data_IF_572818466798
#
_entry.id   IF_572818466798
#
_cell.length_a   1.000
_cell.length_b   1.000
_cell.length_c   1.000
_cell.angle_alpha   90.00
_cell.angle_beta   90.00
_cell.angle_gamma   90.00
#
_symmetry.space_group_name_H-M   'P 1'
#
loop_
_entity.id
_entity.type
_entity.pdbx_description
1 polymer ?
#
# COMPACT_ATOMS: atom_id res chain seq x y z
N UNK A 1 3.97 4.52 68.34
CA UNK A 1 2.79 5.70 68.09
C UNK A 1 3.17 6.12 66.64
N UNK A 2 1.99 6.44 65.65
CA UNK A 2 1.91 7.32 64.89
C UNK A 2 2.23 8.96 65.29
N UNK A 3 3.85 9.24 66.27
CA UNK A 3 3.90 10.73 66.38
C UNK A 3 4.33 11.74 64.98
N UNK A 4 4.04 12.39 65.32
CA UNK A 4 4.33 13.42 64.02
C UNK A 4 6.01 13.69 63.72
N UNK A 5 6.07 12.72 62.69
CA UNK A 5 7.57 12.51 62.30
C UNK A 5 7.26 13.56 61.23
N UNK A 6 6.93 14.57 61.25
CA UNK A 6 7.23 16.17 59.86
C UNK A 6 8.66 15.73 59.84
N UNK A 7 9.09 14.62 58.19
CA UNK A 7 9.94 15.41 57.76
C UNK A 7 10.45 16.54 57.02
N UNK A 8 11.37 17.18 57.20
CA UNK A 8 11.85 18.40 56.63
C UNK A 8 11.27 18.42 54.91
N UNK A 9 11.32 17.25 53.99
CA UNK A 9 10.67 17.17 53.00
C UNK A 9 9.64 17.01 52.64
N UNK A 10 8.41 17.88 53.43
CA UNK A 10 6.81 18.17 52.57
C UNK A 10 6.28 16.58 52.27
N UNK A 11 6.50 15.52 53.17
CA UNK A 11 5.63 14.17 52.77
C UNK A 11 5.00 13.69 53.96
N UNK A 12 3.71 13.58 53.29
CA UNK A 12 2.86 13.31 54.30
C UNK A 12 3.12 11.86 54.65
N UNK A 13 2.98 11.14 55.86
CA UNK A 13 3.22 10.12 56.16
C UNK A 13 1.79 9.54 56.79
N UNK A 14 1.53 8.46 56.16
CA UNK A 14 0.35 7.94 56.38
C UNK A 14 0.43 6.74 57.40
N UNK A 15 -0.11 6.86 58.16
CA UNK A 15 0.23 5.76 59.51
C UNK A 15 -1.51 5.39 60.52
N UNK A 16 -1.74 4.56 60.52
CA UNK A 16 -2.81 3.65 61.39
C UNK A 16 -2.57 3.05 62.60
N UNK A 17 -2.70 3.67 63.49
CA UNK A 17 -2.78 3.22 64.94
C UNK A 17 -3.64 1.53 65.04
N UNK A 18 -3.17 0.68 65.47
CA UNK A 18 -4.78 0.06 66.10
C UNK A 18 -4.19 -0.96 67.43
N UNK A 19 -5.04 -1.44 68.46
CA UNK A 19 -5.05 -2.33 69.33
C UNK A 19 -4.73 -3.54 69.73
N UNK A 20 -5.54 -4.14 68.76
CA UNK A 20 -5.32 -5.69 68.43
C UNK A 20 -3.67 -6.74 68.52
N UNK A 21 -3.95 -7.84 68.73
CA UNK A 21 -2.66 -8.57 68.32
C UNK A 21 -2.83 -9.25 66.49
N UNK A 22 -1.44 -8.51 65.83
CA UNK A 22 -1.62 -8.32 64.07
C UNK A 22 -2.60 -7.69 63.07
N UNK A 23 -2.65 -6.39 63.79
CA UNK A 23 -3.08 -5.91 63.21
C UNK A 23 -2.66 -4.48 62.76
N UNK A 24 -1.54 -4.89 62.01
CA UNK A 24 -0.73 -3.69 61.50
C UNK A 24 -0.60 -4.14 59.71
N UNK A 25 -1.68 -5.06 59.31
CA UNK A 25 -2.23 -4.98 58.24
C UNK A 25 -2.13 -3.94 56.86
N UNK A 26 -1.10 -3.64 55.44
CA UNK A 26 -1.08 -3.30 54.76
C UNK A 26 -2.01 -2.41 54.00
N UNK A 27 -3.27 -3.03 53.79
CA UNK A 27 -4.37 -2.52 53.31
C UNK A 27 -5.11 -1.56 54.11
N UNK A 28 -4.24 -1.01 55.21
CA UNK A 28 -4.82 -0.28 56.29
C UNK A 28 -4.37 1.30 56.01
N UNK A 29 -3.82 1.37 54.86
CA UNK A 29 -2.63 2.20 54.42
C UNK A 29 -3.63 2.37 52.56
N UNK A 30 -3.52 3.83 52.14
CA UNK A 30 -4.32 3.96 50.84
C UNK A 30 -2.84 3.45 50.27
N UNK A 31 -3.70 3.05 48.89
CA UNK A 31 -2.16 2.54 48.18
C UNK A 31 -1.54 4.29 46.81
N UNK A 32 -0.65 4.72 47.29
CA UNK A 32 0.16 5.51 46.28
C UNK A 32 0.60 5.66 44.96
N UNK A 33 0.21 6.49 44.25
CA UNK A 33 0.56 6.62 42.78
C UNK A 33 1.21 7.71 42.24
N UNK A 34 2.10 8.07 41.19
CA UNK A 34 2.47 9.11 40.62
C UNK A 34 1.62 10.08 40.03
N UNK A 35 1.38 10.91 40.28
CA UNK A 35 0.86 11.84 39.12
C UNK A 35 1.69 12.69 37.71
N UNK A 36 1.27 12.88 36.80
CA UNK A 36 2.20 13.42 35.92
C UNK A 36 3.25 14.79 36.37
N UNK A 37 2.97 15.27 37.46
CA UNK A 37 3.88 16.59 38.00
C UNK A 37 4.92 15.63 38.67
N UNK A 38 4.97 14.15 39.16
CA UNK A 38 5.90 13.37 39.74
C UNK A 38 5.43 13.58 41.42
N UNK A 39 4.24 14.33 41.76
CA UNK A 39 3.18 14.39 42.96
C UNK A 39 2.67 13.22 43.08
N UNK A 40 2.65 12.79 44.92
CA UNK A 40 1.48 11.50 44.57
C UNK A 40 0.10 11.89 44.76
N UNK A 41 -0.66 11.24 44.22
CA UNK A 41 -2.10 10.87 44.66
C UNK A 41 -2.15 9.30 45.78
N UNK A 42 -3.25 9.82 46.07
CA UNK A 42 -3.86 8.54 47.18
C UNK A 42 -4.97 7.49 46.65
N UNK A 43 -5.10 6.45 46.83
CA UNK A 43 -6.59 5.57 46.52
C UNK A 43 -6.73 4.38 47.25
N UNK A 44 -7.66 3.71 47.34
CA UNK A 44 -7.84 2.60 47.95
C UNK A 44 -6.85 1.74 47.69
N UNK A 45 -6.04 0.75 48.55
CA UNK A 45 -5.22 -0.37 48.54
C UNK A 45 -5.68 -1.30 47.63
N UNK A 46 -6.80 -1.68 47.21
CA UNK A 46 -7.18 -2.63 46.07
C UNK A 46 -7.27 -1.82 45.03
N UNK A 47 -6.97 -0.75 45.11
CA UNK A 47 -7.63 0.22 43.97
C UNK A 47 -6.49 0.49 42.57
N UNK A 48 -6.69 0.65 41.69
CA UNK A 48 -5.07 1.01 40.56
C UNK A 48 -4.19 2.43 40.85
N UNK A 49 -3.01 2.18 40.43
CA UNK A 49 -2.14 3.17 39.87
C UNK A 49 -2.35 3.01 38.29
N UNK A 50 -2.31 4.10 37.43
CA UNK A 50 -2.52 3.74 36.14
C UNK A 50 -1.42 4.80 35.19
N UNK A 51 -1.07 4.42 34.26
CA UNK A 51 -0.63 5.14 32.72
C UNK A 51 -0.75 4.76 31.89
N UNK A 52 -1.58 5.93 31.33
CA UNK A 52 -2.32 6.24 29.58
C UNK A 52 -1.54 6.59 28.90
N UNK A 53 -2.15 6.55 27.53
CA UNK A 53 -1.38 7.66 26.36
C UNK A 53 -2.64 8.11 25.68
N UNK A 54 -2.94 9.90 25.18
CA UNK A 54 -3.71 10.29 25.38
C UNK A 54 -3.51 10.40 23.96
N UNK A 55 -4.66 10.80 22.64
CA UNK A 55 -4.08 10.83 21.25
C UNK A 55 -2.73 11.23 20.63
N UNK A 56 -2.23 12.51 21.66
CA UNK A 56 -1.39 13.44 21.23
C UNK A 56 -0.29 12.40 21.64
N UNK A 57 -0.15 10.88 22.20
CA UNK A 57 1.04 10.47 22.17
C UNK A 57 1.65 10.92 23.77
N UNK A 58 1.03 11.80 25.32
CA UNK A 58 1.19 12.52 25.92
C UNK A 58 0.77 11.33 26.92
N UNK A 59 1.95 11.17 27.75
CA UNK A 59 1.39 10.32 29.05
C UNK A 59 0.60 11.04 30.19
N UNK A 60 -0.75 10.09 30.57
CA UNK A 60 -1.35 10.47 31.92
C UNK A 60 -0.87 9.25 32.73
N UNK A 61 -0.75 9.78 34.42
CA UNK A 61 -0.77 9.27 35.54
C UNK A 61 -1.08 9.47 36.51
N UNK A 62 -2.12 8.57 37.18
CA UNK A 62 -2.74 8.70 38.57
C UNK A 62 -3.45 7.53 39.15
N UNK A 63 -4.77 7.90 39.99
CA UNK A 63 -5.02 7.05 41.04
C UNK A 63 -5.98 6.62 39.98
N UNK A 64 -6.93 5.14 40.49
CA UNK A 64 -8.02 4.57 39.80
C UNK A 64 -7.89 4.35 38.73
N UNK A 65 -8.84 4.14 37.87
CA UNK A 65 -9.41 3.56 36.62
C UNK A 65 -8.38 4.58 35.11
N UNK A 66 -8.01 3.69 34.30
CA UNK A 66 -7.72 4.30 32.98
C UNK A 66 -9.14 5.54 32.22
N UNK A 67 -8.97 6.31 31.57
CA UNK A 67 -9.65 7.07 30.95
C UNK A 67 -9.75 6.78 29.13
N UNK A 68 -8.34 6.21 29.04
CA UNK A 68 -8.39 5.61 27.59
C UNK A 68 -8.17 3.88 27.04
N UNK A 69 -8.39 3.48 26.45
CA UNK A 69 -8.03 2.46 25.91
C UNK A 69 -6.41 2.11 25.88
N UNK A 70 -5.82 3.20 25.66
CA UNK A 70 -4.11 3.01 25.87
C UNK A 70 -3.67 2.80 27.43
N UNK A 71 -4.07 2.01 28.06
CA UNK A 71 -3.75 2.33 29.32
C UNK A 71 -3.13 0.99 29.80
N UNK A 72 -2.26 1.07 31.12
CA UNK A 72 -1.57 0.46 31.63
C UNK A 72 -2.29 0.50 33.55
N UNK A 73 -2.71 -0.78 33.91
CA UNK A 73 -2.95 -0.68 35.44
C UNK A 73 -2.18 -1.12 36.23
N UNK A 74 -1.93 -1.08 37.50
CA UNK A 74 -1.25 -1.51 38.07
C UNK A 74 -1.55 -1.79 39.90
N UNK A 75 -1.22 -2.79 40.17
CA UNK A 75 -1.89 -3.12 41.96
C UNK A 75 -0.99 -2.82 42.98
N UNK A 76 0.88 -2.05 42.71
CA UNK A 76 1.85 -1.88 43.59
C UNK A 76 2.09 -0.53 44.10
N UNK A 77 2.48 -0.15 45.24
CA UNK A 77 2.82 1.13 45.48
C UNK A 77 3.62 1.89 44.37
N UNK A 78 2.96 2.43 43.72
CA UNK A 78 3.65 3.85 42.85
C UNK A 78 4.38 2.72 41.46
N UNK A 79 3.96 2.01 41.15
CA UNK A 79 3.94 0.86 40.31
C UNK A 79 4.04 1.53 38.67
N UNK A 80 3.64 3.34 38.42
CA UNK A 80 3.35 3.79 37.56
C UNK A 80 4.40 4.55 37.74
N UNK A 81 5.73 4.21 37.88
CA UNK A 81 7.19 5.02 37.67
C UNK A 81 7.82 4.19 36.51
N UNK A 82 8.47 5.27 35.63
CA UNK A 82 9.67 5.14 34.91
C UNK A 82 9.31 4.77 33.74
N UNK A 83 8.57 3.32 33.56
CA UNK A 83 8.25 2.96 32.00
C UNK A 83 7.34 3.97 31.32
N UNK A 84 7.24 4.48 29.99
CA UNK A 84 6.63 4.56 29.01
C UNK A 84 6.25 3.99 28.27
N UNK A 85 5.54 3.26 28.23
CA UNK A 85 4.61 2.35 28.27
C UNK A 85 3.92 2.61 26.68
N UNK A 86 4.54 2.45 25.04
CA UNK A 86 3.40 2.45 24.05
C UNK A 86 2.29 1.72 23.68
N UNK A 87 1.36 1.80 23.15
CA UNK A 87 0.25 1.06 22.94
C UNK A 87 -0.19 0.80 21.53
N UNK A 88 -0.69 -0.42 20.84
CA UNK A 88 -0.76 -0.73 19.47
C UNK A 88 -2.23 -1.60 19.30
N UNK A 89 -2.80 -1.21 18.44
CA UNK A 89 -3.95 -2.56 18.34
C UNK A 89 -2.90 -4.08 17.74
N UNK A 90 -3.18 -4.88 18.39
CA UNK A 90 -2.90 -6.39 18.62
C UNK A 90 -3.58 -7.03 18.32
N UNK A 91 -3.67 -8.52 18.48
CA UNK A 91 -4.31 -9.35 18.35
C UNK A 91 -4.14 -10.64 18.94
N UNK A 92 -5.46 -10.97 19.65
CA UNK A 92 -5.16 -12.25 20.32
C UNK A 92 -6.14 -13.73 19.96
N UNK A 93 -5.45 -14.09 19.60
CA UNK A 93 -6.19 -15.40 18.52
C UNK A 93 -7.01 -14.50 17.35
N UNK A 94 -8.15 -14.19 17.18
CA UNK A 94 -9.03 -13.59 16.56
C UNK A 94 -9.50 -12.25 16.78
N UNK A 95 -9.36 -11.90 18.20
CA UNK A 95 -9.79 -10.75 18.69
C UNK A 95 -9.11 -10.03 18.39
N UNK A 96 -9.37 -8.47 18.40
CA UNK A 96 -8.76 -7.08 18.11
C UNK A 96 -8.77 -6.51 19.58
N UNK A 97 -7.03 -6.92 20.37
CA UNK A 97 -6.73 -6.13 21.64
C UNK A 97 -5.97 -4.69 21.77
N UNK A 98 -5.85 -4.28 22.75
CA UNK A 98 -4.76 -2.84 23.20
C UNK A 98 -3.56 -4.13 23.29
N UNK A 99 -2.22 -3.55 22.56
CA UNK A 99 -1.33 -4.35 23.09
C UNK A 99 -0.09 -3.14 23.90
N UNK A 100 0.67 -3.35 24.92
CA UNK A 100 1.30 -2.73 25.07
C UNK A 100 2.45 -3.38 24.70
N UNK A 101 3.76 -2.14 24.08
CA UNK A 101 4.86 -2.28 23.12
C UNK A 101 6.06 -1.83 23.93
N UNK A 102 6.62 -2.53 24.30
CA UNK A 102 7.93 -2.61 25.10
C UNK A 102 9.30 -2.31 24.70
N UNK A 103 9.45 -2.37 23.29
CA UNK A 103 10.50 -1.74 23.09
C UNK A 103 10.62 -0.90 21.35
N UNK A 104 9.42 -0.36 21.00
CA UNK A 104 8.92 0.05 20.08
C UNK A 104 7.86 1.13 20.04
N UNK A 105 7.98 2.47 19.90
CA UNK A 105 6.76 3.36 19.53
C UNK A 105 6.59 3.71 18.36
N UNK A 106 6.35 2.46 17.54
CA UNK A 106 5.61 2.11 16.22
C UNK A 106 4.43 1.24 16.15
N UNK A 107 3.55 1.08 15.52
CA UNK A 107 2.45 0.17 14.95
C UNK A 107 3.03 -0.18 13.63
N UNK A 108 2.18 -1.20 13.41
CA UNK A 108 1.67 -1.54 11.81
C UNK A 108 0.56 -2.11 11.76
N UNK A 109 0.17 -2.09 10.81
CA UNK A 109 -1.43 -2.72 10.14
C UNK A 109 -0.95 -3.43 8.77
N UNK A 110 -1.10 -4.77 8.55
CA UNK A 110 -1.01 -5.18 6.94
C UNK A 110 -2.44 -5.59 6.60
N UNK A 111 -2.61 -5.62 5.97
CA UNK A 111 -4.31 -6.18 4.71
C UNK A 111 -3.82 -7.63 3.94
N UNK A 112 -4.21 -8.58 5.07
CA UNK A 112 -3.65 -9.80 4.56
C UNK A 112 -5.40 -10.43 3.55
N UNK A 113 -4.82 -11.08 2.38
CA UNK A 113 -5.75 -11.48 1.19
C UNK A 113 -5.82 -12.95 1.60
N UNK A 114 -7.16 -13.09 1.90
CA UNK A 114 -7.28 -14.92 2.37
C UNK A 114 -7.45 -15.57 0.84
N UNK A 115 -7.60 -16.68 0.51
CA UNK A 115 -7.76 -17.45 -0.64
C UNK A 115 -9.33 -17.68 -0.18
N UNK A 116 -10.50 -17.22 0.15
CA UNK A 116 -11.91 -17.29 0.31
C UNK A 116 -12.04 -16.07 0.05
N UNK A 117 -11.16 -14.49 0.00
CA UNK A 117 -12.10 -13.23 -0.72
C UNK A 117 -11.71 -12.44 0.55
N UNK A 118 -12.03 -12.67 1.67
CA UNK A 118 -12.35 -11.96 3.11
C UNK A 118 -10.86 -11.24 3.24
N UNK A 119 -11.40 -10.09 3.63
CA UNK A 119 -10.26 -9.17 3.88
C UNK A 119 -10.01 -9.16 5.87
N UNK A 120 -8.82 -9.68 5.79
CA UNK A 120 -8.18 -9.94 7.30
C UNK A 120 -6.99 -8.93 7.24
N UNK A 121 -7.52 -8.04 8.62
CA UNK A 121 -6.13 -7.17 9.14
C UNK A 121 -5.37 -7.92 10.19
N UNK A 122 -3.66 -7.96 9.79
CA UNK A 122 -2.99 -8.01 10.97
C UNK A 122 -2.41 -6.76 11.44
N UNK A 123 -2.34 -6.95 13.06
CA UNK A 123 -1.72 -5.30 13.64
C UNK A 123 -0.95 -5.83 14.77
N UNK A 124 0.71 -5.37 15.04
CA UNK A 124 1.34 -5.83 15.99
C UNK A 124 1.94 -4.12 16.38
N UNK A 125 2.52 -4.67 17.32
CA UNK A 125 4.26 -3.37 17.60
C UNK A 125 5.07 -3.94 16.67
N UNK A 126 5.90 -2.33 15.84
CA UNK A 126 6.85 -2.39 14.96
C UNK A 126 6.63 -1.76 13.86
N UNK A 127 7.36 -2.17 12.95
CA UNK A 127 7.42 -1.50 11.45
C UNK A 127 7.05 -2.33 10.78
N UNK A 128 6.51 -2.26 9.32
CA UNK A 128 6.25 -3.27 8.19
C UNK A 128 7.76 -4.05 7.65
N UNK A 129 8.44 -3.49 8.21
CA UNK A 129 9.73 -4.74 7.27
C UNK A 129 9.97 -5.00 8.67
N UNK A 130 9.79 -5.30 9.34
CA UNK A 130 10.09 -6.60 10.69
C UNK A 130 9.15 -7.43 10.78
N UNK A 131 10.11 -8.24 9.79
CA UNK A 131 9.87 -9.69 10.07
C UNK A 131 9.87 -10.23 11.13
N UNK A 132 8.98 -10.58 12.16
CA UNK A 132 8.68 -11.57 12.85
C UNK A 132 8.43 -13.11 12.82
N UNK A 133 8.92 -14.04 13.79
CA UNK A 133 8.60 -15.64 13.13
C UNK A 133 7.01 -16.17 13.77
N UNK A 134 6.29 -14.94 14.36
CA UNK A 134 4.89 -15.29 14.22
C UNK A 134 4.39 -14.34 12.70
N UNK A 135 4.99 -13.65 12.22
CA UNK A 135 4.19 -12.79 11.21
C UNK A 135 4.60 -14.42 9.99
N UNK A 136 5.63 -14.96 9.98
CA UNK A 136 6.10 -15.90 8.82
C UNK A 136 5.30 -17.30 8.95
N UNK A 137 4.65 -17.56 10.42
CA UNK A 137 3.86 -18.45 9.87
C UNK A 137 2.24 -18.28 9.29
N UNK A 138 1.43 -16.80 9.85
CA UNK A 138 0.36 -16.29 9.96
C UNK A 138 0.54 -15.88 7.96
N UNK A 139 1.30 -15.90 7.49
CA UNK A 139 1.86 -15.54 5.88
C UNK A 139 1.90 -16.86 5.08
N UNK A 140 1.83 -17.89 6.29
CA UNK A 140 1.99 -19.24 5.01
C UNK A 140 2.96 -19.28 3.70
N UNK A 141 4.13 -18.63 3.92
CA UNK A 141 5.29 -18.78 2.75
C UNK A 141 5.02 -17.61 1.75
N UNK A 142 3.85 -15.92 2.19
CA UNK A 142 3.90 -15.23 1.70
C UNK A 142 4.95 -14.24 1.84
N UNK A 143 5.97 -13.88 1.04
CA UNK A 143 6.55 -12.52 1.26
C UNK A 143 5.96 -11.56 2.32
N UNK A 144 6.24 -10.91 3.29
CA UNK A 144 5.59 -9.79 3.74
C UNK A 144 6.24 -8.69 2.86
N UNK A 145 6.70 -8.46 1.55
CA UNK A 145 6.90 -7.66 0.67
C UNK A 145 5.74 -7.68 0.14
N UNK A 146 4.56 -8.75 -0.30
CA UNK A 146 4.21 -9.10 -0.89
C UNK A 146 2.89 -8.49 -0.58
N UNK A 147 2.37 -7.75 0.89
CA UNK A 147 1.24 -7.52 1.24
C UNK A 147 1.38 -6.02 1.78
N UNK A 148 0.35 -5.50 1.00
CA UNK A 148 -0.22 -3.86 1.78
C UNK A 148 0.34 -3.58 3.20
N UNK A 149 1.36 -2.82 3.67
CA UNK A 149 1.33 -2.48 4.88
C UNK A 149 1.90 -1.58 5.26
N UNK A 150 1.06 -0.36 6.10
CA UNK A 150 1.19 0.83 7.18
C UNK A 150 2.01 0.56 8.21
N UNK A 151 2.84 1.65 8.60
CA UNK A 151 3.38 1.88 9.86
C UNK A 151 2.93 2.99 10.00
N UNK A 152 2.81 3.06 11.54
CA UNK A 152 2.24 4.15 12.17
C UNK A 152 2.91 4.76 13.50
N UNK A 153 3.56 6.38 13.57
CA UNK A 153 4.08 6.41 14.88
C UNK A 153 3.04 7.75 15.72
N UNK A 154 4.17 7.74 16.87
CA UNK A 154 3.95 9.05 17.54
C UNK A 154 1.77 9.64 17.98
N UNK A 155 1.10 8.41 18.21
CA UNK A 155 0.05 8.36 18.22
C UNK A 155 -0.26 6.76 18.68
N UNK A 156 -0.91 6.47 19.93
CA UNK A 156 -1.18 5.18 20.66
C UNK A 156 -2.38 4.91 19.88
N UNK A 157 -2.24 3.56 19.05
CA UNK A 157 -2.85 2.79 18.67
C UNK A 157 -3.70 3.53 17.22
N UNK A 158 -2.87 4.12 16.47
CA UNK A 158 -2.81 4.46 15.16
C UNK A 158 -2.96 3.51 14.12
N UNK A 159 -2.53 2.05 14.18
CA UNK A 159 -2.96 1.07 13.61
C UNK A 159 -4.29 0.84 13.57
N UNK A 160 -4.96 1.55 13.22
CA UNK A 160 -6.75 1.58 12.43
C UNK A 160 -6.68 1.40 11.24
N UNK A 161 -7.92 0.46 10.89
CA UNK A 161 -8.16 0.08 9.23
C UNK A 161 -8.61 1.19 9.07
N UNK A 162 -9.31 2.14 9.49
CA UNK A 162 -9.21 3.52 9.14
C UNK A 162 -8.25 4.14 8.55
N UNK A 163 -7.40 4.19 9.20
CA UNK A 163 -5.36 4.78 8.86
C UNK A 163 -5.50 4.04 7.73
N UNK A 164 -5.07 2.52 7.81
CA UNK A 164 -4.99 1.62 6.48
C UNK A 164 -5.73 2.11 5.25
N UNK A 165 -6.81 2.16 5.71
CA UNK A 165 -7.71 2.59 4.35
C UNK A 165 -7.93 4.09 3.63
N UNK A 166 -7.06 4.76 4.45
CA UNK A 166 -6.76 6.41 4.44
C UNK A 166 -5.73 6.49 3.43
N UNK A 167 -4.82 5.67 3.45
CA UNK A 167 -3.53 5.41 3.01
C UNK A 167 -3.67 5.05 1.16
N UNK A 168 -2.47 5.66 0.79
CA UNK A 168 -2.53 6.04 -1.04
C UNK A 168 -1.37 4.75 -1.09
N UNK A 169 -1.53 3.95 -2.06
CA UNK A 169 -0.74 2.79 -2.56
C UNK A 169 -0.55 2.90 -3.96
N UNK A 170 0.20 2.99 -4.42
CA UNK A 170 0.40 2.89 -6.15
C UNK A 170 0.97 1.68 -6.69
N UNK A 171 0.25 1.80 -7.77
CA UNK A 171 0.89 0.37 -9.10
C UNK A 171 3.03 0.49 -9.08
N UNK A 172 3.38 -0.09 -9.41
CA UNK A 172 4.70 -0.14 -9.17
C UNK A 172 5.09 -1.26 -10.76
N UNK A 173 6.00 -0.05 -11.18
CA UNK A 173 6.74 -0.68 -12.75
C UNK A 173 7.89 -0.01 -13.42
N UNK A 174 9.13 -0.84 -12.83
CA UNK A 174 10.12 -0.35 -12.95
C UNK A 174 10.79 -0.30 -14.35
N UNK A 175 11.47 -0.15 -15.44
CA UNK A 175 11.17 0.24 -16.71
C UNK A 175 11.70 -0.44 -17.29
N UNK A 176 12.54 -1.88 -16.81
CA UNK A 176 13.05 -3.25 -17.18
C UNK A 176 11.66 -4.11 -16.83
N UNK A 177 10.60 -4.22 -15.68
CA UNK A 177 9.66 -4.94 -15.43
C UNK A 177 8.84 -5.72 -16.34
N UNK A 178 8.46 -6.35 -16.72
CA UNK A 178 7.84 -7.14 -17.31
C UNK A 178 6.42 -6.74 -17.37
N UNK A 179 6.01 -6.58 -16.18
CA UNK A 179 4.65 -6.87 -15.39
C UNK A 179 4.87 -5.47 -14.31
N UNK A 180 3.55 -4.81 -14.46
CA UNK A 180 2.82 -4.09 -13.24
C UNK A 180 3.02 -4.64 -12.29
N UNK A 181 3.33 -4.65 -10.77
CA UNK A 181 2.97 -5.15 -9.47
C UNK A 181 2.04 -3.82 -8.91
N UNK A 182 1.58 -4.41 -7.81
CA UNK A 182 0.43 -3.85 -6.75
C UNK A 182 1.96 -3.31 -5.37
N UNK A 183 2.28 -2.04 -5.41
CA UNK A 183 3.20 -1.22 -4.34
C UNK A 183 2.17 -1.42 -2.94
N UNK A 184 2.97 -2.26 -1.86
CA UNK A 184 2.77 -2.74 -0.55
C UNK A 184 2.90 -1.80 0.31
N UNK A 185 3.55 -0.21 -0.31
CA UNK A 185 4.20 0.43 0.81
C UNK A 185 3.18 1.72 0.52
N UNK A 186 2.69 2.46 1.71
CA UNK A 186 1.84 3.81 1.48
C UNK A 186 3.01 4.51 1.05
N UNK A 187 2.50 5.58 -0.26
CA UNK A 187 2.68 6.93 -0.88
C UNK A 187 2.64 7.75 0.06
N UNK A 188 3.93 8.49 0.58
CA UNK A 188 3.84 9.21 1.26
C UNK A 188 3.81 10.73 0.43
N UNK A 189 3.57 10.26 -0.34
CA UNK A 189 3.72 11.48 -1.89
C UNK A 189 2.51 12.06 -1.95
N UNK A 190 1.48 11.43 -1.74
CA UNK A 190 0.02 11.50 -1.82
C UNK A 190 -0.57 11.64 -3.59
N UNK A 191 0.55 11.21 -4.24
CA UNK A 191 -0.04 11.10 -5.71
C UNK A 191 0.66 10.01 -6.22
N UNK A 192 0.52 9.03 -7.16
CA UNK A 192 0.84 7.85 -7.84
C UNK A 192 1.34 8.60 -9.37
N UNK A 193 2.02 8.29 -10.23
CA UNK A 193 2.68 8.93 -11.58
C UNK A 193 2.39 7.33 -12.18
N UNK A 194 1.99 7.48 -13.51
CA UNK A 194 2.48 6.79 -14.63
C UNK A 194 2.82 7.88 -15.92
N UNK A 195 4.06 7.38 -15.95
CA UNK A 195 4.68 8.04 -16.95
C UNK A 195 5.90 7.14 -18.03
N UNK A 196 6.05 7.51 -19.53
CA UNK A 196 6.75 7.48 -19.96
C UNK A 196 8.08 8.64 -20.44
N UNK A 197 9.06 7.21 -20.74
CA UNK A 197 10.31 7.76 -20.34
C UNK A 197 10.70 8.29 -21.39
N UNK A 198 10.61 7.58 -22.41
CA UNK A 198 11.24 7.40 -23.92
C UNK A 198 10.23 7.24 -24.67
N UNK A 199 9.99 7.93 -26.08
CA UNK A 199 9.48 7.34 -27.15
C UNK A 199 10.09 6.22 -27.98
N UNK A 200 11.32 5.60 -27.86
CA UNK A 200 11.73 4.58 -28.60
C UNK A 200 11.39 3.57 -28.36
N UNK A 201 11.37 3.36 -27.10
CA UNK A 201 10.81 1.15 -26.81
C UNK A 201 9.56 1.65 -26.22
N UNK A 202 8.68 2.69 -25.89
CA UNK A 202 7.46 2.50 -25.49
C UNK A 202 7.00 1.94 -23.89
N UNK A 203 8.53 2.08 -23.31
CA UNK A 203 8.65 1.70 -21.96
C UNK A 203 7.77 2.75 -21.03
N UNK A 204 6.91 2.40 -20.07
CA UNK A 204 5.99 3.05 -18.63
C UNK A 204 6.71 2.43 -17.60
N UNK A 205 6.50 3.36 -17.00
CA UNK A 205 7.18 3.54 -15.45
C UNK A 205 5.82 3.87 -14.90
N UNK A 206 5.83 3.37 -14.33
CA UNK A 206 5.10 3.95 -12.70
C UNK A 206 5.08 3.32 -11.07
N UNK A 207 4.80 4.55 -10.18
CA UNK A 207 5.54 4.35 -8.97
C UNK A 207 4.41 5.76 -8.30
N UNK A 208 5.19 5.88 -6.61
CA UNK A 208 4.42 6.71 -5.85
C UNK A 208 5.26 8.42 -6.30
N UNK A 209 5.22 9.19 -6.34
CA UNK A 209 5.32 10.42 -6.59
C UNK A 209 4.39 11.74 -7.72
N UNK A 210 4.57 12.82 -7.87
CA UNK A 210 4.34 13.57 -8.59
C UNK A 210 5.16 13.52 -10.11
N UNK A 211 4.40 14.00 -11.20
CA UNK A 211 4.95 14.16 -12.83
C UNK A 211 5.85 15.21 -12.81
N UNK A 212 5.56 16.12 -12.07
CA UNK A 212 6.74 17.38 -12.19
C UNK A 212 7.71 17.27 -11.66
N UNK A 213 8.00 15.87 -10.82
CA UNK A 213 9.50 15.25 -10.65
C UNK A 213 10.64 14.57 -11.73
N UNK A 214 9.73 14.47 -12.77
CA UNK A 214 9.99 13.48 -13.74
C UNK A 214 10.12 14.48 -14.95
N UNK A 215 11.13 15.54 -14.66
CA UNK A 215 11.28 16.75 -15.99
C UNK A 215 11.39 16.13 -17.00
N UNK A 216 11.86 14.73 -16.83
CA UNK A 216 12.63 13.85 -18.83
C UNK A 216 11.26 12.75 -19.21
N UNK A 217 10.05 12.70 -18.27
CA UNK A 217 8.84 12.09 -18.79
C UNK A 217 8.68 13.01 -20.01
N UNK A 218 8.45 12.18 -21.37
CA UNK A 218 7.58 12.29 -22.40
C UNK A 218 5.77 12.40 -22.69
N UNK A 219 5.24 11.76 -21.71
CA UNK A 219 3.98 11.86 -21.41
C UNK A 219 4.20 10.98 -20.19
N UNK A 220 3.06 11.86 -19.08
CA UNK A 220 2.86 11.76 -17.55
C UNK A 220 1.88 11.95 -17.37
N UNK A 221 0.95 11.47 -16.24
CA UNK A 221 -0.53 11.59 -15.56
C UNK A 221 -0.15 10.85 -14.05
N UNK A 222 -0.28 11.82 -13.06
CA UNK A 222 -0.66 11.89 -11.64
C UNK A 222 -1.72 11.58 -11.39
N UNK A 223 -2.20 10.75 -10.08
CA UNK A 223 -3.71 10.32 -9.60
C UNK A 223 -3.55 10.07 -8.24
N UNK A 224 -4.74 10.13 -7.82
CA UNK A 224 -4.38 10.83 -6.07
C UNK A 224 -5.80 9.63 -5.28
N UNK A 225 -6.05 8.12 -5.75
CA UNK A 225 -6.51 7.42 -5.49
C UNK A 225 -5.79 6.11 -5.58
N UNK A 226 -5.96 4.89 -4.36
CA UNK A 226 -5.14 3.99 -4.60
C UNK A 226 -4.65 3.06 -5.97
N UNK A 227 -3.71 2.73 -5.93
CA UNK A 227 -3.43 1.78 -7.41
C UNK A 227 -4.17 2.71 -8.75
N UNK A 228 -4.25 3.93 -8.93
CA UNK A 228 -5.23 4.55 -10.02
C UNK A 228 -3.91 4.68 -11.09
N UNK A 229 -2.73 4.65 -10.80
CA UNK A 229 -1.98 5.31 -11.92
C UNK A 229 -1.69 4.21 -13.01
N UNK A 230 -3.30 3.48 -13.42
CA UNK A 230 -2.67 2.34 -14.84
C UNK A 230 -2.53 2.81 -15.95
N UNK A 231 -1.87 1.72 -16.82
CA UNK A 231 -1.03 2.22 -17.91
C UNK A 231 -1.86 2.79 -19.42
N UNK A 232 -3.09 2.54 -18.53
CA UNK A 232 -4.14 2.46 -19.82
C UNK A 232 -4.68 4.54 -19.99
N UNK A 233 -4.01 5.27 -18.60
CA UNK A 233 -4.14 6.50 -18.51
C UNK A 233 -3.31 7.68 -19.37
N UNK A 234 -2.39 6.79 -19.98
CA UNK A 234 -1.38 7.45 -20.76
C UNK A 234 -1.53 7.53 -21.81
N UNK A 235 -1.20 8.14 -23.41
CA UNK A 235 -1.72 7.59 -24.47
C UNK A 235 -0.34 6.35 -25.16
N UNK A 236 -1.17 5.41 -26.22
CA UNK A 236 -0.40 4.68 -27.14
C UNK A 236 0.31 5.01 -27.93
N UNK A 237 1.73 4.45 -28.08
CA UNK A 237 2.66 4.80 -29.15
C UNK A 237 2.18 4.35 -30.24
N UNK A 238 1.77 4.64 -31.66
CA UNK A 238 2.35 3.72 -32.59
C UNK A 238 3.30 4.21 -33.70
N UNK A 239 4.11 3.57 -34.63
CA UNK A 239 4.62 3.81 -35.39
C UNK A 239 3.95 4.75 -36.45
N UNK A 240 4.72 6.22 -37.42
CA UNK A 240 3.86 6.54 -38.57
C UNK A 240 5.55 6.27 -39.42
N UNK A 241 4.87 7.01 -40.26
CA UNK A 241 5.70 6.69 -42.17
C UNK A 241 6.89 7.95 -41.84
N UNK A 242 6.61 8.62 -41.05
CA UNK A 242 7.92 9.73 -40.84
C UNK A 242 8.62 9.43 -40.15
N UNK A 243 8.92 8.80 -39.21
CA UNK A 243 9.72 8.47 -37.95
C UNK A 243 9.28 8.65 -36.71
N UNK A 244 8.42 9.51 -36.90
CA UNK A 244 7.93 10.39 -35.92
C UNK A 244 6.83 9.24 -35.25
N UNK A 245 6.30 9.30 -34.02
CA UNK A 245 5.29 8.52 -33.19
C UNK A 245 3.96 9.37 -33.38
N UNK A 246 3.09 8.81 -33.03
CA UNK A 246 2.07 9.12 -33.22
C UNK A 246 1.00 8.56 -31.81
N UNK A 247 0.21 9.64 -31.19
CA UNK A 247 -0.27 9.12 -29.84
C UNK A 247 -1.76 8.77 -29.70
N UNK A 248 -2.42 7.44 -29.62
CA UNK A 248 -3.81 7.07 -29.71
C UNK A 248 -4.02 7.03 -28.08
N UNK A 249 -5.17 7.25 -28.11
CA UNK A 249 -6.31 6.45 -26.47
C UNK A 249 -5.69 5.36 -26.81
N UNK A 250 -5.56 4.50 -25.41
CA UNK A 250 -4.88 3.65 -25.14
C UNK A 250 -5.63 2.16 -25.68
N UNK A 251 -6.63 1.71 -26.11
CA UNK A 251 -7.72 1.43 -26.28
C UNK A 251 -7.59 1.05 -27.88
N UNK A 252 -7.25 2.40 -28.40
CA UNK A 252 -7.15 2.46 -29.53
C UNK A 252 -6.06 1.54 -30.64
N UNK A 253 -6.41 0.96 -31.46
CA UNK A 253 -5.19 -0.08 -32.16
C UNK A 253 -4.05 1.27 -33.06
N UNK A 254 -3.12 0.55 -33.07
CA UNK A 254 -1.85 1.01 -34.30
C UNK A 254 -2.12 0.07 -35.31
N UNK A 255 -2.45 0.84 -36.64
CA UNK A 255 -2.44 0.31 -37.80
C UNK A 255 -1.64 -0.08 -38.81
N UNK A 256 -1.35 -0.71 -40.14
CA UNK A 256 -0.18 -0.80 -40.37
C UNK A 256 -1.45 -1.53 -42.06
N UNK A 257 -0.80 -0.80 -43.29
CA UNK A 257 -1.18 -1.44 -44.36
C UNK A 257 -0.86 -1.27 -45.75
N UNK A 258 -0.94 -2.07 -46.57
CA UNK A 258 0.17 -1.41 -47.69
C UNK A 258 -1.11 -0.94 -49.41
N UNK A 259 -0.31 0.17 -50.08
CA UNK A 259 -1.20 1.10 -50.83
C UNK A 259 -1.17 -0.33 -52.02
N UNK A 260 -2.12 0.34 -52.59
CA UNK A 260 -1.96 -0.45 -54.54
C UNK A 260 -0.53 -0.51 -54.93
N UNK A 261 0.65 0.43 -54.71
CA UNK A 261 1.79 0.52 -54.92
C UNK A 261 2.41 0.25 -54.29
N UNK A 262 2.43 -1.12 -53.31
CA UNK A 262 2.67 -1.60 -52.36
C UNK A 262 3.72 -0.91 -51.98
N UNK A 263 3.53 0.39 -51.14
CA UNK A 263 3.99 1.45 -49.95
C UNK A 263 3.33 0.99 -48.37
N UNK A 264 4.04 1.00 -47.65
CA UNK A 264 3.93 0.36 -46.26
C UNK A 264 3.30 1.84 -45.47
N UNK A 265 2.45 1.57 -45.48
CA UNK A 265 2.10 2.77 -44.16
C UNK A 265 1.32 2.28 -42.97
N UNK A 266 1.78 3.47 -42.19
CA UNK A 266 1.19 3.38 -40.31
C UNK A 266 0.93 4.22 -39.96
N UNK A 267 0.08 4.12 -38.90
CA UNK A 267 -0.58 5.05 -37.87
C UNK A 267 -1.12 4.73 -36.55
N UNK A 268 -2.04 6.17 -35.97
CA UNK A 268 -3.12 5.51 -34.61
C UNK A 268 -4.18 5.39 -35.26
N UNK A 269 -5.28 4.45 -34.64
CA UNK A 269 -6.72 4.31 -34.64
C UNK A 269 -6.84 3.00 -35.62
N UNK A 270 -8.18 3.10 -35.93
CA UNK A 270 -8.74 2.01 -37.00
C UNK A 270 -8.48 1.93 -37.83
N UNK A 271 -8.27 0.64 -38.63
CA UNK A 271 -7.97 0.41 -40.49
C UNK A 271 -8.45 1.52 -41.14
N UNK A 272 -7.83 2.06 -41.93
CA UNK A 272 -8.44 3.02 -43.01
C UNK A 272 -9.31 2.30 -43.96
N UNK A 273 -8.61 0.84 -44.43
CA UNK A 273 -8.92 0.11 -45.23
C UNK A 273 -8.89 -1.69 -45.09
N UNK A 274 -9.36 -2.25 -45.87
CA UNK A 274 -10.12 -3.50 -45.94
C UNK A 274 -8.78 -5.11 -45.82
N UNK A 275 -7.27 -4.00 -46.40
CA UNK A 275 -6.42 -4.79 -46.39
C UNK A 275 -5.33 -4.32 -45.31
N UNK A 276 -5.35 -3.95 -44.37
CA UNK A 276 -4.69 -3.78 -43.14
C UNK A 276 -5.01 -4.56 -41.91
N UNK A 277 -3.86 -4.56 -40.83
CA UNK A 277 -3.81 -4.59 -39.82
C UNK A 277 -3.52 -4.07 -38.94
N UNK A 278 -4.33 -4.32 -37.49
CA UNK A 278 -4.54 -3.81 -35.95
C UNK A 278 -3.30 -4.32 -35.22
N UNK A 279 -3.25 -3.70 -34.63
CA UNK A 279 -2.50 -4.52 -33.16
C UNK A 279 -2.39 -3.31 -32.14
N UNK A 280 -2.69 -3.86 -30.84
CA UNK A 280 -3.03 -3.09 -29.69
C UNK A 280 -2.12 -2.70 -28.69
N UNK A 281 -0.60 -3.62 -28.85
CA UNK A 281 0.49 -3.00 -27.62
C UNK A 281 0.97 -1.72 -28.50
N UNK A 282 2.11 -1.35 -27.74
CA UNK A 282 3.15 -0.05 -28.12
C UNK A 282 4.11 -0.32 -29.40
N UNK A 283 3.77 0.51 -30.11
CA UNK A 283 4.55 0.21 -31.13
C UNK A 283 4.44 -1.17 -32.07
N UNK A 284 3.73 -1.51 -31.86
CA UNK A 284 3.60 -3.14 -32.42
C UNK A 284 3.66 -3.29 -33.96
N UNK A 285 3.44 -1.95 -34.45
CA UNK A 285 3.47 -1.80 -36.03
C UNK A 285 4.23 -1.63 -36.79
N UNK A 286 5.69 -2.08 -36.18
CA UNK A 286 6.85 -2.25 -37.05
C UNK A 286 7.30 -3.28 -37.83
N UNK A 287 6.86 -4.40 -37.76
CA UNK A 287 7.55 -5.58 -38.20
C UNK A 287 6.12 -6.20 -39.01
N UNK A 288 5.26 -6.03 -39.09
CA UNK A 288 3.88 -6.75 -39.53
C UNK A 288 4.08 -6.59 -41.05
N UNK A 289 4.93 -7.55 -41.81
CA UNK A 289 4.67 -7.77 -43.17
C UNK A 289 3.45 -8.39 -43.66
N UNK A 290 2.88 -7.15 -44.20
CA UNK A 290 1.31 -7.81 -44.92
C UNK A 290 1.36 -8.03 -46.37
N UNK A 291 1.07 -9.23 -46.64
CA UNK A 291 1.26 -9.44 -48.35
C UNK A 291 -0.25 -9.44 -48.55
N UNK A 292 -1.03 -8.81 -49.72
CA UNK A 292 -2.48 -9.15 -50.12
C UNK A 292 -2.49 -9.06 -51.67
N UNK A 293 -3.02 -10.36 -52.15
CA UNK A 293 -3.88 -10.68 -53.17
C UNK A 293 -5.12 -10.53 -53.47
N UNK A 294 -5.27 -9.43 -54.51
CA UNK A 294 -6.77 -9.21 -55.30
C UNK A 294 -7.13 -10.81 -55.86
N UNK A 295 -8.40 -11.39 -55.59
CA UNK A 295 -9.00 -12.20 -56.23
C UNK A 295 -10.16 -11.14 -57.05
N UNK A 296 -11.04 -12.39 -57.72
CA UNK A 296 -11.96 -12.00 -58.51
C UNK A 296 -13.27 -11.28 -57.64
N UNK A 297 -13.74 -10.47 -58.13
CA UNK A 297 -15.15 -9.81 -57.70
C UNK A 297 -14.68 -8.84 -56.54
N UNK A 298 -13.34 -8.22 -56.24
CA UNK A 298 -12.55 -7.69 -55.41
C UNK A 298 -12.67 -8.59 -54.35
N UNK A 299 -12.59 -9.80 -54.17
CA UNK A 299 -12.24 -10.52 -52.89
C UNK A 299 -10.43 -10.21 -52.61
N UNK A 300 -9.88 -10.64 -52.03
CA UNK A 300 -8.61 -10.61 -51.46
C UNK A 300 -8.36 -11.77 -49.91
N UNK A 301 -6.85 -11.96 -50.48
CA UNK A 301 -6.84 -13.22 -49.73
C UNK A 301 -4.97 -12.78 -48.95
N UNK A 302 -4.97 -13.01 -47.66
CA UNK A 302 -3.93 -12.57 -47.56
C UNK A 302 -2.74 -13.75 -47.46
N UNK A 303 -1.41 -13.34 -47.78
CA UNK A 303 -0.45 -14.08 -48.57
C UNK A 303 0.60 -13.69 -47.01
N UNK A 304 0.97 -15.14 -46.69
CA UNK A 304 2.00 -15.32 -44.99
C UNK A 304 3.30 -15.17 -45.21
N UNK A 305 3.49 -15.57 -46.73
CA UNK A 305 5.11 -15.89 -47.20
C UNK A 305 5.81 -14.64 -47.87
N UNK A 306 6.85 -14.52 -47.88
CA UNK A 306 7.89 -13.10 -48.50
C UNK A 306 7.64 -13.25 -50.20
N UNK A 307 7.74 -14.54 -50.19
CA UNK A 307 8.31 -15.37 -51.74
C UNK A 307 6.67 -15.09 -52.29
N UNK A 308 5.32 -15.05 -51.87
CA UNK A 308 4.05 -15.04 -52.21
C UNK A 308 4.06 -14.02 -53.62
N UNK A 309 3.96 -14.38 -54.74
CA UNK A 309 3.24 -13.74 -55.82
C UNK A 309 1.99 -13.66 -55.79
N UNK A 310 1.30 -12.40 -56.64
CA UNK A 310 0.13 -12.44 -56.77
C UNK A 310 0.38 -13.00 -58.54
N UNK A 311 -0.90 -13.65 -58.80
CA UNK A 311 -0.88 -14.03 -60.54
C UNK A 311 -2.40 -13.84 -61.09
N UNK A 312 -2.43 -13.79 -62.07
CA UNK A 312 -3.52 -13.89 -62.69
C UNK A 312 -3.83 -15.08 -63.89
N UNK A 313 -4.32 -15.33 -63.77
CA UNK A 313 -4.70 -17.02 -64.95
C UNK A 313 -5.60 -16.65 -65.77
N UNK A 314 -6.32 -16.75 -66.70
CA UNK A 314 -7.19 -16.73 -68.06
C UNK A 314 -7.51 -18.20 -67.87
N UNK A 315 -8.92 -18.40 -67.41
CA UNK A 315 -9.47 -19.97 -67.63
C UNK A 315 -10.16 -19.82 -68.97
N UNK A 316 -9.40 -20.71 -69.85
CA UNK A 316 -10.71 -20.65 -70.28
C UNK A 316 -11.07 -22.04 -70.72
N UNK A 317 -12.71 -22.03 -70.67
CA UNK A 317 -13.45 -23.00 -70.40
C UNK A 317 -14.28 -23.67 -71.91
N UNK A 318 -13.34 -24.88 -72.46
CA UNK A 318 -13.78 -25.62 -73.45
C UNK A 318 -15.15 -26.19 -73.49
N UNK A 319 -16.65 -25.57 -73.39
CA UNK A 319 -17.36 -26.48 -73.25
C UNK A 319 -17.38 -27.67 -73.99
N UNK A 320 -17.14 -28.53 -73.59
CA UNK A 320 -17.17 -30.43 -74.10
C UNK A 320 -18.49 -30.34 -74.83
N UNK A 321 -18.89 -30.72 -76.08
CA UNK A 321 -20.11 -31.16 -76.71
C UNK A 321 -20.33 -32.59 -76.28
#
# INVERSE_FOLDING_TARGET
MCEDVLRKDNSSIDCVNCKEKYCNLENLLPKQCYTNNGNICKTSFNDFCFMERNKKNEINKGCGNCSSKACRKCLENRCNLNDKPYFCYGLNGSHKIVKECLKTDYCYIMKLNNKEGEQQYHYDCGICSSSNLLLTKILKGKDIKDIPCVDCKNEPLCNSEENFESKLFCLEKATLAPKTTKGTTECKKNECYVARMDNKFGKVRQGCGKCEELSYAVDCKSCNKSYCNEEKIISKLCYTNSKVHCNAEFDDPCYIYRTPTNEVKKGCGKCPFYTCKECTEHLCNKDITTHYCFGYMGSYKECFDKDSYCYIAKIEVENGG
#
